data_IF_819185476604
#
_entry.id   IF_819185476604
#
_cell.length_a   1.000
_cell.length_b   1.000
_cell.length_c   1.000
_cell.angle_alpha   90.00
_cell.angle_beta   90.00
_cell.angle_gamma   90.00
#
_symmetry.space_group_name_H-M   'P 1'
#
loop_
_entity.id
_entity.type
_entity.pdbx_description
1 polymer ?
#
# COMPACT_ATOMS: atom_id res chain seq x y z
N UNK A 1 -0.35 -35.67 17.88
CA UNK A 1 -0.78 -34.86 16.87
C UNK A 1 0.51 -34.06 16.69
N UNK A 2 1.31 -34.26 15.28
CA UNK A 2 2.39 -33.57 15.30
C UNK A 2 2.06 -32.20 15.09
N UNK A 3 3.36 -31.19 16.02
CA UNK A 3 2.84 -29.69 16.11
C UNK A 3 3.20 -29.02 14.13
N UNK A 4 2.41 -29.13 13.70
CA UNK A 4 2.38 -28.71 12.54
C UNK A 4 2.94 -26.90 12.63
N UNK A 5 4.28 -26.87 12.13
CA UNK A 5 4.87 -25.04 12.52
C UNK A 5 3.63 -24.47 11.47
N UNK A 6 3.40 -23.23 11.80
CA UNK A 6 2.60 -22.26 11.54
C UNK A 6 3.98 -22.00 10.01
N UNK A 7 3.18 -21.89 8.63
CA UNK A 7 3.91 -21.16 7.81
C UNK A 7 4.22 -20.04 7.67
N UNK A 8 5.75 -19.67 7.34
CA UNK A 8 6.46 -18.20 8.10
C UNK A 8 6.56 -17.59 6.46
N UNK A 9 6.12 -16.53 7.06
CA UNK A 9 5.90 -15.44 5.85
C UNK A 9 6.98 -14.52 6.22
N UNK A 10 7.67 -13.81 5.25
CA UNK A 10 9.12 -12.91 5.55
C UNK A 10 8.37 -11.78 4.40
N UNK A 11 8.44 -10.64 5.11
CA UNK A 11 7.96 -9.38 4.38
C UNK A 11 9.34 -8.51 4.06
N UNK A 12 9.86 -7.84 3.14
CA UNK A 12 10.79 -7.31 3.05
C UNK A 12 10.44 -6.05 2.22
N UNK A 13 10.90 -4.84 3.27
CA UNK A 13 10.21 -3.22 3.03
C UNK A 13 11.35 -2.48 2.91
N UNK A 14 11.44 -1.71 1.37
CA UNK A 14 12.59 -0.53 1.43
C UNK A 14 11.91 0.69 2.20
N UNK A 15 11.06 1.11 2.47
CA UNK A 15 10.23 2.11 3.26
C UNK A 15 9.29 2.27 4.14
N UNK A 16 9.00 0.89 4.58
CA UNK A 16 8.37 0.73 5.66
C UNK A 16 8.61 0.41 7.31
N UNK A 17 8.82 0.59 8.08
CA UNK A 17 9.14 -0.20 9.48
C UNK A 17 7.44 -0.62 9.80
N UNK A 18 7.29 -2.02 10.28
CA UNK A 18 6.23 -2.38 10.92
C UNK A 18 5.65 -1.31 12.41
N UNK A 19 6.74 -1.00 13.16
CA UNK A 19 6.90 -0.08 14.29
C UNK A 19 6.46 1.33 13.98
N UNK A 20 6.49 1.98 13.12
CA UNK A 20 6.40 3.30 12.70
C UNK A 20 4.54 3.60 13.10
N UNK A 21 4.45 4.38 13.58
CA UNK A 21 3.15 4.91 13.57
C UNK A 21 2.09 5.07 12.19
N UNK A 22 2.75 6.14 11.84
CA UNK A 22 2.00 5.77 10.20
C UNK A 22 1.89 4.53 9.49
N UNK A 23 1.04 4.11 9.66
CA UNK A 23 0.32 2.46 8.48
C UNK A 23 0.35 2.95 7.22
N UNK A 24 1.28 1.84 6.72
CA UNK A 24 1.41 1.94 5.08
C UNK A 24 -0.08 0.38 5.25
N UNK A 25 -0.28 0.03 3.43
CA UNK A 25 -1.14 -1.13 3.34
C UNK A 25 -0.01 -2.40 3.33
N UNK A 26 1.19 -2.54 3.35
CA UNK A 26 2.30 -3.35 3.67
C UNK A 26 2.29 -4.30 5.51
N UNK A 27 1.90 -2.90 6.27
CA UNK A 27 1.83 -3.46 7.80
C UNK A 27 0.40 -4.02 7.64
N UNK A 28 -0.47 -3.64 6.87
CA UNK A 28 -1.65 -4.30 7.26
C UNK A 28 -2.50 -5.57 6.62
N UNK A 29 -1.09 -5.70 5.89
CA UNK A 29 -1.13 -7.16 4.92
C UNK A 29 -0.16 -8.47 6.13
N UNK A 30 0.58 -7.16 7.02
CA UNK A 30 1.77 -8.20 8.04
C UNK A 30 0.29 -8.52 9.57
N UNK A 31 -0.34 -7.48 9.92
CA UNK A 31 -1.51 -7.79 10.75
C UNK A 31 -2.74 -8.70 10.34
N UNK A 32 -2.89 -8.42 8.92
CA UNK A 32 -4.12 -9.79 8.38
C UNK A 32 -3.38 -11.43 8.58
N UNK A 33 -2.45 -11.02 8.24
CA UNK A 33 -1.31 -12.20 7.97
C UNK A 33 -1.44 -13.33 9.82
N UNK A 34 -0.77 -12.25 10.53
CA UNK A 34 -0.84 -12.98 11.72
C UNK A 34 -2.48 -13.00 12.00
N UNK A 35 -3.18 -12.52 11.69
CA UNK A 35 -4.64 -13.23 12.32
C UNK A 35 -4.66 -14.63 11.52
N UNK A 36 -4.47 -14.45 10.13
CA UNK A 36 -4.59 -15.94 9.40
C UNK A 36 -3.76 -16.72 9.87
N UNK A 37 -3.33 -16.30 11.02
CA UNK A 37 -2.19 -17.56 11.92
C UNK A 37 -0.71 -17.77 11.32
N UNK A 38 -0.57 -17.45 10.45
CA UNK A 38 0.92 -17.38 9.72
C UNK A 38 2.02 -16.33 10.68
N UNK A 39 3.07 -16.93 11.04
CA UNK A 39 4.66 -16.51 11.80
C UNK A 39 4.89 -15.14 10.73
N UNK A 40 5.05 -13.99 11.12
CA UNK A 40 5.24 -12.89 10.28
C UNK A 40 6.50 -12.44 10.96
N UNK A 41 7.74 -12.27 9.87
CA UNK A 41 8.73 -11.73 10.42
C UNK A 41 8.87 -10.74 9.19
N UNK A 42 8.52 -8.85 9.87
CA UNK A 42 8.91 -7.70 9.03
C UNK A 42 10.41 -7.08 8.83
N UNK A 43 10.91 -7.35 7.76
CA UNK A 43 12.65 -6.86 7.45
C UNK A 43 12.20 -5.55 6.70
N UNK A 44 12.91 -4.72 7.52
CA UNK A 44 13.00 -3.14 7.19
C UNK A 44 14.21 -2.82 6.64
N UNK A 45 14.20 -3.18 5.45
CA UNK A 45 16.27 -2.29 4.72
C UNK A 45 16.17 -0.69 4.15
N UNK A 46 16.95 -0.12 3.50
CA UNK A 46 17.43 0.88 3.05
C UNK A 46 17.32 1.98 4.48
N UNK A 47 18.20 1.59 5.41
CA UNK A 47 18.42 2.40 6.64
C UNK A 47 19.81 2.39 7.10
N UNK A 48 20.85 3.59 7.08
CA UNK A 48 21.77 3.68 7.57
C UNK A 48 21.97 5.25 7.64
N UNK A 49 23.16 5.97 8.40
CA UNK A 49 23.80 6.97 8.72
C UNK A 49 23.39 7.89 7.69
N UNK A 50 23.09 7.78 6.20
CA UNK A 50 22.27 8.87 5.43
C UNK A 50 20.77 9.04 5.72
N UNK A 51 19.86 7.93 5.90
CA UNK A 51 18.88 8.19 6.90
C UNK A 51 18.50 9.59 7.71
N UNK A 52 19.51 9.56 8.51
CA UNK A 52 19.01 10.54 9.57
C UNK A 52 19.70 11.84 8.70
N UNK A 53 20.58 11.94 8.14
CA UNK A 53 20.62 13.09 7.45
C UNK A 53 19.48 13.71 6.70
N UNK A 54 19.04 12.81 6.00
CA UNK A 54 17.25 12.68 5.18
C UNK A 54 16.19 13.05 5.93
N UNK A 55 16.44 12.69 7.16
CA UNK A 55 15.11 12.70 7.81
C UNK A 55 14.08 12.10 7.72
N UNK A 56 15.04 10.68 7.63
CA UNK A 56 13.71 9.32 7.76
C UNK A 56 13.35 9.15 8.81
N UNK A 57 11.78 9.11 8.39
CA UNK A 57 10.78 8.83 9.33
C UNK A 57 11.48 8.20 10.37
N UNK A 58 12.03 6.43 10.36
CA UNK A 58 12.36 5.87 11.10
C UNK A 58 13.60 6.32 11.98
N UNK A 59 13.88 7.42 11.99
CA UNK A 59 14.92 7.72 12.26
C UNK A 59 14.72 7.38 14.09
N UNK A 60 13.89 7.64 14.59
CA UNK A 60 13.48 6.82 15.84
C UNK A 60 14.06 5.47 16.63
N UNK A 61 14.29 5.10 15.51
CA UNK A 61 14.70 3.39 15.82
C UNK A 61 15.83 3.06 15.47
N UNK A 62 17.04 4.04 15.61
CA UNK A 62 18.09 4.19 15.15
C UNK A 62 18.65 3.39 16.41
N UNK A 63 18.68 3.23 17.34
CA UNK A 63 18.83 2.44 18.86
C UNK A 63 18.27 0.82 18.63
N UNK A 64 17.23 0.63 18.01
CA UNK A 64 16.51 -0.44 18.14
C UNK A 64 16.69 -1.32 16.86
N UNK A 65 17.92 -0.44 15.75
CA UNK A 65 18.09 -1.15 14.75
C UNK A 65 19.14 -2.12 14.86
N UNK A 66 19.27 -3.55 13.82
CA UNK A 66 19.58 -4.84 13.73
C UNK A 66 19.59 -5.54 15.34
N UNK A 67 18.26 -5.55 15.86
CA UNK A 67 17.89 -6.42 16.72
C UNK A 67 16.29 -6.44 16.37
N UNK A 68 16.11 -7.98 16.49
CA UNK A 68 14.32 -8.77 17.12
C UNK A 68 13.66 -8.18 17.89
N UNK A 69 12.41 -7.72 17.66
CA UNK A 69 11.36 -7.03 18.02
C UNK A 69 10.26 -8.10 18.02
N UNK A 70 9.53 -8.84 18.73
CA UNK A 70 8.16 -8.73 18.26
C UNK A 70 7.46 -8.23 18.98
N UNK A 71 6.33 -7.17 18.31
CA UNK A 71 5.59 -6.46 18.22
C UNK A 71 4.10 -6.73 18.09
N UNK A 72 2.99 -7.04 18.52
CA UNK A 72 1.47 -7.55 18.26
C UNK A 72 2.10 -8.66 17.28
N UNK A 73 2.48 -10.15 17.31
CA UNK A 73 2.99 -11.29 17.14
C UNK A 73 3.83 -10.86 15.63
N UNK A 74 4.51 -9.40 15.09
CA UNK A 74 5.23 -9.67 14.44
C UNK A 74 6.61 -9.41 14.79
N UNK A 75 7.62 -10.62 14.23
CA UNK A 75 8.90 -9.96 14.67
C UNK A 75 9.74 -9.38 13.73
N UNK A 76 9.90 -7.73 14.29
CA UNK A 76 9.80 -6.96 13.20
C UNK A 76 11.99 -6.68 13.24
N UNK A 77 12.70 -6.43 12.56
CA UNK A 77 13.91 -6.15 12.13
C UNK A 77 13.96 -4.86 11.52
N UNK A 78 14.66 -4.18 11.34
CA UNK A 78 15.33 -2.74 10.65
C UNK A 78 16.93 -2.97 10.65
N UNK A 79 17.01 -3.31 9.34
CA UNK A 79 18.80 -3.47 9.32
C UNK A 79 19.27 -2.32 8.61
N UNK A 80 19.89 -2.02 9.80
CA UNK A 80 21.09 -0.63 9.38
C UNK A 80 22.13 -0.94 9.06
N UNK A 81 22.53 -0.25 7.94
CA UNK A 81 23.85 -0.43 7.01
C UNK A 81 25.04 0.27 7.15
N UNK A 82 26.04 -0.15 6.97
CA UNK A 82 26.86 1.16 6.74
C UNK A 82 26.77 1.81 5.62
N UNK A 83 25.78 1.68 4.53
CA UNK A 83 25.46 2.18 3.59
C UNK A 83 24.51 1.38 3.01
N UNK A 84 23.36 2.91 2.17
CA UNK A 84 22.34 2.09 1.38
C UNK A 84 22.73 2.86 -0.20
N UNK A 85 22.28 2.42 -1.01
CA UNK A 85 22.40 3.30 -2.55
C UNK A 85 20.89 3.73 -2.37
N UNK A 86 21.16 5.01 -3.46
CA UNK A 86 19.80 5.83 -3.68
C UNK A 86 20.00 6.60 -4.97
N UNK A 87 19.15 6.86 -5.51
CA UNK A 87 18.91 8.08 -6.34
C UNK A 87 19.81 9.23 -6.31
N UNK A 88 20.55 9.94 -6.99
CA UNK A 88 21.30 11.07 -6.67
C UNK A 88 21.10 12.23 -7.41
N UNK A 89 19.90 12.13 -8.57
CA UNK A 89 19.19 13.04 -9.76
C UNK A 89 19.95 13.03 -10.84
N UNK A 90 21.39 12.72 -10.60
CA UNK A 90 22.25 12.87 -11.82
C UNK A 90 22.03 11.63 -12.67
N UNK A 91 21.57 11.72 -13.91
CA UNK A 91 21.50 10.02 -14.75
C UNK A 91 22.94 9.15 -14.51
N UNK A 92 23.94 10.29 -15.07
CA UNK A 92 25.19 9.57 -15.23
C UNK A 92 25.64 9.09 -13.95
N UNK A 93 25.66 9.86 -12.77
CA UNK A 93 25.91 9.14 -11.59
C UNK A 93 24.90 8.31 -11.10
N UNK A 94 23.90 7.88 -11.10
CA UNK A 94 22.53 7.37 -11.09
C UNK A 94 23.23 5.67 -11.77
N UNK A 95 23.83 5.63 -13.30
CA UNK A 95 24.14 4.74 -14.32
C UNK A 95 25.43 3.83 -13.59
N UNK A 96 26.10 4.74 -13.12
CA UNK A 96 27.44 4.54 -12.69
C UNK A 96 26.94 3.43 -10.90
N UNK A 97 25.74 3.72 -10.36
CA UNK A 97 25.91 3.47 -8.85
C UNK A 97 25.36 1.58 -8.90
N UNK A 98 25.46 1.31 -9.82
CA UNK A 98 25.17 -0.10 -9.60
C UNK A 98 25.83 -1.23 -9.13
N UNK A 99 27.41 -0.91 -9.06
CA UNK A 99 28.08 -1.65 -8.07
C UNK A 99 28.27 -1.71 -6.54
N UNK A 100 27.60 -0.47 -6.21
CA UNK A 100 26.97 -0.12 -4.97
C UNK A 100 25.29 -1.18 -4.29
N UNK A 101 24.97 -0.39 -5.56
CA UNK A 101 23.54 -1.69 -5.42
C UNK A 101 24.12 -3.06 -5.23
N UNK A 102 24.63 -3.83 -5.86
CA UNK A 102 25.76 -5.30 -5.99
C UNK A 102 26.31 -5.30 -4.44
N UNK A 103 26.96 -4.41 -3.95
CA UNK A 103 27.57 -4.38 -2.48
C UNK A 103 26.77 -4.01 -1.97
N UNK A 104 25.86 -3.65 -1.79
CA UNK A 104 24.76 -3.84 -1.09
C UNK A 104 23.69 -4.94 -0.89
N UNK A 105 23.68 -5.85 -2.09
CA UNK A 105 22.41 -6.90 -1.61
C UNK A 105 23.66 -7.97 -1.16
N UNK A 106 24.97 -8.08 -1.04
CA UNK A 106 25.95 -8.94 -0.27
C UNK A 106 26.04 -8.59 0.69
N UNK A 107 26.03 -7.50 1.52
CA UNK A 107 26.02 -7.29 2.99
C UNK A 107 25.79 -8.45 3.61
N UNK A 108 26.30 -8.99 4.59
CA UNK A 108 25.84 -10.17 5.51
C UNK A 108 25.06 -9.91 6.42
N UNK A 109 24.41 -10.45 6.81
CA UNK A 109 23.50 -10.94 8.05
C UNK A 109 22.52 -11.70 8.31
N UNK A 110 23.23 -12.40 9.14
CA UNK A 110 23.08 -13.60 9.50
C UNK A 110 20.75 -14.00 10.02
N UNK A 111 20.49 -12.48 10.68
CA UNK A 111 18.87 -12.64 10.73
C UNK A 111 18.27 -12.78 9.90
N UNK A 112 18.63 -11.66 8.52
CA UNK A 112 17.68 -12.16 7.27
C UNK A 112 17.79 -13.25 6.77
N UNK A 113 19.86 -13.81 6.26
CA UNK A 113 19.53 -15.15 6.45
C UNK A 113 18.98 -16.40 6.69
N UNK A 114 19.08 -15.96 7.92
CA UNK A 114 18.02 -17.24 8.89
C UNK A 114 16.47 -16.94 9.11
N UNK A 115 15.79 -16.09 8.32
CA UNK A 115 14.45 -15.97 8.36
C UNK A 115 14.46 -16.49 6.66
N UNK A 116 14.78 -15.66 5.72
CA UNK A 116 14.62 -15.82 4.34
C UNK A 116 15.03 -17.73 4.73
N UNK A 117 15.65 -18.78 5.12
CA UNK A 117 16.49 -19.99 4.85
C UNK A 117 14.78 -20.40 5.48
N UNK A 118 14.09 -20.00 6.74
CA UNK A 118 13.13 -20.77 7.70
C UNK A 118 11.88 -19.97 6.33
N UNK A 119 11.75 -19.18 5.53
CA UNK A 119 10.76 -18.96 4.81
C UNK A 119 9.47 -20.21 4.31
N UNK A 120 8.46 -19.97 4.31
CA UNK A 120 7.37 -20.32 3.63
C UNK A 120 7.25 -19.76 2.09
N UNK A 121 7.23 -18.35 2.63
CA UNK A 121 6.32 -17.06 1.59
C UNK A 121 7.45 -16.08 1.99
N UNK A 122 8.15 -15.27 0.48
CA UNK A 122 8.85 -14.56 0.76
C UNK A 122 7.99 -13.31 0.26
N UNK A 123 7.57 -12.19 0.83
CA UNK A 123 6.94 -11.19 0.26
C UNK A 123 7.92 -9.85 0.19
N UNK A 124 8.14 -9.12 -1.35
CA UNK A 124 9.19 -8.34 -1.20
C UNK A 124 8.74 -6.98 -1.90
N UNK A 125 8.52 -5.78 -1.10
CA UNK A 125 7.90 -5.08 -1.65
C UNK A 125 8.58 -4.00 -2.51
N UNK A 126 8.02 -2.89 -3.52
CA UNK A 126 8.56 -2.03 -4.29
C UNK A 126 9.59 -1.20 -3.54
N UNK A 127 10.61 -1.11 -4.45
CA UNK A 127 12.29 -0.71 -3.72
C UNK A 127 13.30 -1.41 -3.39
N UNK A 128 13.81 -1.05 -2.50
CA UNK A 128 15.60 -1.26 -2.48
C UNK A 128 14.97 -3.09 -1.59
N UNK A 129 14.39 -3.63 -1.28
CA UNK A 129 14.27 -5.02 -1.38
C UNK A 129 14.23 -5.59 -1.98
N UNK A 130 14.10 -5.45 -3.32
CA UNK A 130 14.84 -5.90 -4.77
C UNK A 130 15.96 -6.87 -4.83
N UNK A 131 16.80 -6.33 -4.31
CA UNK A 131 18.07 -6.45 -4.04
C UNK A 131 18.41 -7.63 -3.49
N UNK A 132 17.87 -7.63 -2.38
CA UNK A 132 17.53 -9.36 -1.59
C UNK A 132 16.76 -10.78 -2.86
N UNK A 133 16.15 -10.61 -3.63
CA UNK A 133 15.35 -11.53 -4.36
C UNK A 133 16.06 -12.50 -4.70
N UNK A 134 16.99 -12.19 -5.38
CA UNK A 134 18.17 -13.52 -5.95
C UNK A 134 19.01 -14.29 -4.30
N UNK A 135 19.45 -13.42 -3.79
CA UNK A 135 19.92 -13.74 -2.30
C UNK A 135 18.66 -14.89 -1.68
N UNK A 136 16.89 -14.56 -1.92
CA UNK A 136 16.07 -15.35 -1.12
C UNK A 136 16.12 -16.48 -1.70
N UNK A 137 16.41 -16.21 -2.95
CA UNK A 137 16.31 -17.57 -3.89
C UNK A 137 17.62 -18.71 -3.89
N UNK A 138 18.54 -17.86 -3.70
CA UNK A 138 19.80 -19.02 -3.28
C UNK A 138 19.97 -19.34 -1.81
N UNK A 139 19.57 -18.89 -1.07
CA UNK A 139 19.08 -19.35 0.47
C UNK A 139 17.77 -20.26 0.60
N UNK A 140 17.00 -20.48 -0.47
CA UNK A 140 15.69 -21.37 0.12
C UNK A 140 15.11 -21.05 -1.40
N UNK A 141 15.12 -22.26 -1.92
CA UNK A 141 15.25 -22.73 -3.38
C UNK A 141 13.26 -23.08 -3.64
N UNK A 142 12.83 -23.28 -2.14
CA UNK A 142 11.55 -23.54 -2.37
C UNK A 142 10.20 -22.88 -1.43
N UNK A 143 11.19 -22.09 -0.87
CA UNK A 143 10.13 -20.27 -0.77
C UNK A 143 9.69 -19.93 -1.61
N UNK A 144 8.28 -19.55 -1.40
CA UNK A 144 7.44 -18.93 -2.60
C UNK A 144 7.67 -17.38 -2.64
N UNK A 145 8.16 -16.84 -3.73
CA UNK A 145 8.97 -15.22 -3.61
C UNK A 145 7.63 -14.78 -4.39
N UNK A 146 7.42 -13.62 -3.96
CA UNK A 146 6.39 -12.90 -4.27
C UNK A 146 6.57 -11.22 -4.27
N UNK A 147 6.93 -10.35 -5.48
CA UNK A 147 7.02 -9.11 -5.67
C UNK A 147 5.75 -8.37 -5.41
N UNK A 148 5.67 -7.71 -4.64
CA UNK A 148 4.47 -6.53 -4.22
C UNK A 148 4.72 -5.39 -4.99
N UNK A 149 4.17 -5.08 -5.86
CA UNK A 149 4.13 -3.74 -6.55
C UNK A 149 3.37 -2.76 -5.87
N UNK A 150 3.22 -2.17 -4.69
CA UNK A 150 2.75 -0.92 -4.20
C UNK A 150 2.74 0.28 -4.76
N UNK A 151 3.54 0.67 -5.43
CA UNK A 151 3.95 1.59 -6.03
C UNK A 151 4.80 1.08 -7.47
N UNK A 152 4.56 1.99 -8.82
CA UNK A 152 5.78 2.19 -9.80
C UNK A 152 6.81 2.59 -9.51
N UNK A 153 7.76 2.34 -9.74
CA UNK A 153 9.60 1.98 -9.22
C UNK A 153 10.08 3.52 -9.78
N UNK A 154 9.18 3.94 -10.96
CA UNK A 154 9.52 4.85 -11.58
C UNK A 154 8.77 6.86 -10.84
N UNK A 155 7.43 6.15 -10.21
CA UNK A 155 6.95 7.19 -9.68
C UNK A 155 7.09 7.23 -8.14
N UNK A 156 7.97 6.48 -7.87
CA UNK A 156 8.93 6.75 -6.46
C UNK A 156 10.08 7.24 -6.51
N UNK A 157 10.33 7.47 -7.79
CA UNK A 157 11.84 8.17 -7.78
C UNK A 157 12.97 6.68 -7.50
N UNK A 158 12.68 5.50 -7.40
CA UNK A 158 13.48 4.46 -7.72
C UNK A 158 14.74 4.11 -8.66
N UNK A 159 15.72 4.34 -8.26
CA UNK A 159 16.75 3.97 -8.79
C UNK A 159 16.65 3.21 -10.27
N UNK A 160 17.03 3.59 -11.50
CA UNK A 160 16.58 2.64 -12.05
C UNK A 160 16.92 1.21 -12.47
N UNK A 161 18.15 0.80 -11.74
CA UNK A 161 18.77 -0.31 -11.39
C UNK A 161 18.19 -1.03 -10.71
N UNK A 162 17.10 -0.84 -9.67
CA UNK A 162 16.35 -1.56 -9.47
C UNK A 162 14.87 -2.19 -10.90
N UNK A 163 14.58 -1.53 -10.97
CA UNK A 163 13.85 -2.05 -12.32
C UNK A 163 14.71 -3.74 -13.36
N UNK A 164 16.16 -3.19 -13.20
CA UNK A 164 17.34 -3.78 -14.51
C UNK A 164 17.32 -5.00 -13.52
N UNK A 165 17.65 -4.88 -12.24
CA UNK A 165 17.90 -6.11 -11.16
C UNK A 165 16.70 -7.28 -11.01
N UNK A 166 15.71 -6.27 -10.88
CA UNK A 166 13.84 -6.83 -10.83
C UNK A 166 13.63 -7.88 -12.16
N UNK A 167 14.00 -7.60 -13.22
CA UNK A 167 14.53 -8.35 -14.74
C UNK A 167 15.09 -9.32 -14.55
N UNK A 168 16.44 -8.71 -14.56
CA UNK A 168 17.33 -9.87 -14.27
C UNK A 168 17.23 -11.20 -13.42
N UNK A 169 16.84 -11.00 -12.45
CA UNK A 169 15.88 -12.17 -11.67
C UNK A 169 15.02 -12.29 -11.58
N UNK A 170 13.89 -12.20 -12.98
CA UNK A 170 12.68 -12.54 -13.42
C UNK A 170 12.44 -14.04 -12.91
N UNK A 171 13.32 -14.59 -13.48
CA UNK A 171 12.73 -16.43 -12.74
C UNK A 171 12.57 -16.82 -10.96
N UNK A 172 13.61 -15.55 -10.44
CA UNK A 172 13.28 -15.96 -8.46
C UNK A 172 12.34 -15.28 -8.47
N UNK A 173 11.44 -15.33 -9.10
CA UNK A 173 10.12 -14.54 -8.72
C UNK A 173 8.85 -15.07 -9.03
N UNK A 174 8.16 -15.98 -8.04
CA UNK A 174 7.26 -16.61 -8.50
C UNK A 174 5.72 -15.89 -8.93
N UNK A 175 5.64 -14.93 -8.59
CA UNK A 175 4.53 -13.99 -8.60
C UNK A 175 4.49 -12.70 -8.79
N UNK A 176 4.06 -11.61 -9.60
CA UNK A 176 4.19 -10.18 -9.34
C UNK A 176 2.83 -9.96 -9.06
N UNK A 177 2.01 -9.41 -7.87
CA UNK A 177 1.63 -8.94 -7.18
C UNK A 177 0.98 -7.35 -7.14
N UNK A 178 0.31 -6.85 -8.25
CA UNK A 178 0.33 -5.13 -8.10
C UNK A 178 -1.00 -4.91 -8.06
N UNK A 179 -0.54 -3.56 -7.61
CA UNK A 179 -2.33 -2.34 -7.00
C UNK A 179 -3.44 -2.34 -7.70
N UNK A 180 -2.69 -2.26 -9.36
CA UNK A 180 -3.66 -1.94 -10.25
C UNK A 180 -3.24 -2.09 -11.40
N UNK A 181 -4.63 -2.26 -12.06
CA UNK A 181 -3.93 -2.73 -13.78
C UNK A 181 -3.52 -2.77 -14.85
N UNK A 182 -3.35 -0.89 -14.43
CA UNK A 182 -2.73 0.16 -15.23
C UNK A 182 -0.95 0.32 -14.92
N UNK A 183 -0.33 -0.74 -14.22
CA UNK A 183 0.56 -1.03 -13.28
C UNK A 183 1.48 -2.43 -14.67
N UNK A 184 0.72 -3.23 -14.42
CA UNK A 184 1.03 -4.47 -15.46
C UNK A 184 1.05 -4.27 -17.15
N UNK A 185 1.60 -2.99 -17.52
CA UNK A 185 1.88 -2.51 -18.85
C UNK A 185 3.61 -2.63 -18.69
N UNK A 186 4.24 -2.43 -17.38
CA UNK A 186 5.65 -2.41 -16.84
C UNK A 186 5.84 -3.15 -16.61
N UNK A 187 5.01 -4.73 -16.63
CA UNK A 187 5.07 -6.04 -16.44
C UNK A 187 5.28 -7.21 -17.55
N UNK A 188 4.75 -6.91 -18.86
CA UNK A 188 4.72 -7.46 -19.81
C UNK A 188 5.87 -8.67 -19.59
N UNK A 189 7.00 -8.28 -19.78
CA UNK A 189 7.71 -9.20 -19.68
C UNK A 189 7.61 -10.25 -18.66
N UNK A 190 6.66 -10.40 -17.51
CA UNK A 190 6.25 -11.44 -16.73
C UNK A 190 4.96 -11.57 -16.91
N UNK A 191 4.30 -11.27 -17.53
CA UNK A 191 2.46 -11.37 -18.03
C UNK A 191 2.00 -12.78 -17.81
N UNK A 192 2.67 -13.76 -17.69
CA UNK A 192 1.85 -15.08 -17.07
C UNK A 192 2.26 -15.23 -15.98
N UNK A 193 2.56 -14.47 -14.84
CA UNK A 193 2.89 -14.20 -13.15
C UNK A 193 2.32 -13.39 -12.98
N UNK A 194 2.05 -12.05 -13.54
CA UNK A 194 1.45 -10.42 -13.18
C UNK A 194 0.26 -10.72 -12.87
N UNK A 195 -0.47 -10.54 -11.49
CA UNK A 195 -1.23 -10.08 -10.79
C UNK A 195 -2.12 -8.85 -10.63
N UNK A 196 -3.09 -8.69 -10.44
CA UNK A 196 -3.71 -7.59 -9.61
C UNK A 196 -4.70 -7.85 -8.13
N UNK A 197 -3.28 -7.70 -7.12
CA UNK A 197 -4.57 -7.38 -6.18
C UNK A 197 -4.02 -6.28 -5.51
N UNK A 198 -5.63 -5.65 -4.89
CA UNK A 198 -6.28 -4.29 -4.66
C UNK A 198 -5.99 -4.67 -3.22
N UNK A 199 -5.56 -3.85 -2.67
CA UNK A 199 -6.07 -2.47 -1.54
C UNK A 199 -7.05 -3.19 -0.41
N UNK A 200 -7.36 -3.29 0.25
CA UNK A 200 -8.31 -4.01 1.29
C UNK A 200 -8.75 -3.06 2.79
N UNK A 201 -9.65 -3.37 3.26
CA UNK A 201 -10.03 -2.88 4.77
C UNK A 201 -10.21 -3.56 6.08
N UNK A 202 -10.26 -2.82 6.98
CA UNK A 202 -10.12 -3.46 8.28
C UNK A 202 -11.40 -3.74 8.92
N UNK A 203 -12.72 -4.51 8.13
CA UNK A 203 -14.00 -4.54 8.43
C UNK A 203 -13.91 -3.68 9.85
N UNK A 204 -13.65 -4.49 10.91
CA UNK A 204 -13.81 -4.19 11.98
C UNK A 204 -13.39 -2.66 12.72
N UNK A 205 -12.35 -2.21 11.85
CA UNK A 205 -12.60 -0.89 12.54
C UNK A 205 -13.70 0.02 12.02
N UNK A 206 -14.49 -0.68 11.32
CA UNK A 206 -15.70 -0.09 10.43
C UNK A 206 -16.98 -0.29 11.76
N UNK A 207 -16.92 -1.29 12.67
CA UNK A 207 -18.55 -2.14 13.00
C UNK A 207 -18.88 -0.83 14.37
N UNK A 208 -17.99 -0.38 14.82
CA UNK A 208 -18.08 0.29 15.72
C UNK A 208 -17.97 1.64 15.99
N UNK A 209 -18.30 2.92 14.99
CA UNK A 209 -17.90 4.10 14.66
C UNK A 209 -18.49 5.15 15.36
N UNK A 210 -17.85 5.76 16.23
CA UNK A 210 -18.05 6.76 17.26
C UNK A 210 -19.37 7.87 16.72
N UNK A 211 -20.20 8.75 17.89
CA UNK A 211 -20.98 9.49 17.22
C UNK A 211 -20.43 10.54 16.55
N UNK A 212 -21.09 11.23 15.56
CA UNK A 212 -20.83 12.47 14.41
C UNK A 212 -19.90 13.84 15.34
N UNK A 213 -18.87 13.34 14.42
CA UNK A 213 -18.09 15.51 14.99
C UNK A 213 -18.81 16.48 14.44
N UNK A 214 -19.85 16.83 13.92
CA UNK A 214 -20.28 17.16 13.55
C UNK A 214 -21.74 18.17 13.84
N UNK A 215 -21.57 19.58 14.11
CA UNK A 215 -23.05 20.06 14.61
C UNK A 215 -23.68 20.05 13.59
N UNK A 216 -23.81 19.84 12.54
CA UNK A 216 -24.65 20.11 11.44
C UNK A 216 -24.31 20.38 10.07
N UNK A 217 -25.04 20.61 9.30
CA UNK A 217 -24.71 21.38 8.35
C UNK A 217 -24.16 20.32 7.37
N UNK A 218 -23.85 20.78 5.68
CA UNK A 218 -22.93 19.82 4.57
C UNK A 218 -21.44 19.60 5.04
N UNK A 219 -20.98 18.54 5.56
CA UNK A 219 -19.47 18.30 5.25
C UNK A 219 -19.20 17.51 4.19
N UNK A 220 -17.63 18.17 4.19
CA UNK A 220 -16.91 17.40 3.20
C UNK A 220 -15.50 17.22 3.87
N UNK A 221 -14.84 15.85 3.70
CA UNK A 221 -13.68 15.79 4.00
C UNK A 221 -12.99 14.79 3.41
N UNK A 222 -10.90 15.21 4.31
CA UNK A 222 -9.61 14.68 2.94
C UNK A 222 -9.56 14.09 4.61
N UNK A 223 -8.96 12.72 3.91
CA UNK A 223 -7.70 12.51 5.25
C UNK A 223 -6.26 12.22 4.61
N UNK A 224 -5.49 12.65 5.00
CA UNK A 224 -4.27 12.28 4.72
C UNK A 224 -3.68 13.26 3.76
N UNK A 225 -1.92 13.34 3.63
CA UNK A 225 -1.27 14.16 2.54
C UNK A 225 -0.87 13.60 1.27
N UNK A 226 -0.71 12.50 0.68
CA UNK A 226 -0.05 11.95 -0.33
C UNK A 226 -0.92 12.84 -1.26
N UNK A 227 0.15 13.85 -2.19
CA UNK A 227 -0.94 14.24 -3.21
C UNK A 227 -1.05 15.29 -3.22
N UNK A 228 -1.54 15.53 -1.78
CA UNK A 228 -2.43 16.80 -1.27
C UNK A 228 -2.34 18.34 -1.91
N UNK A 229 -3.67 18.56 -3.07
CA UNK A 229 -3.58 19.73 -3.68
C UNK A 229 -4.67 20.56 -3.01
N UNK A 230 -3.93 21.90 -2.25
CA UNK A 230 -4.29 23.36 -1.76
C UNK A 230 -5.17 23.88 -2.54
N UNK A 231 -4.81 24.03 -3.93
CA UNK A 231 -5.42 24.92 -4.81
C UNK A 231 -6.92 24.47 -4.92
N UNK A 232 -7.30 22.75 -4.72
CA UNK A 232 -8.85 22.57 -4.83
C UNK A 232 -9.35 22.95 -3.70
N UNK A 233 -8.71 23.31 -2.33
CA UNK A 233 -9.35 23.42 -1.36
C UNK A 233 -9.59 25.39 -1.18
N UNK A 234 -8.64 25.73 -1.96
CA UNK A 234 -8.82 27.88 -1.65
C UNK A 234 -10.02 27.56 -2.63
N UNK A 235 -9.97 27.49 -4.14
CA UNK A 235 -10.95 27.88 -5.09
C UNK A 235 -12.28 27.18 -4.43
N UNK A 236 -12.45 25.37 -4.05
CA UNK A 236 -13.97 25.37 -3.56
C UNK A 236 -14.55 25.72 -1.95
N UNK A 237 -13.65 25.86 -1.26
CA UNK A 237 -13.80 26.91 -0.30
C UNK A 237 -14.76 28.22 -0.09
N UNK A 238 -13.77 28.95 -1.19
CA UNK A 238 -14.61 29.98 -1.49
C UNK A 238 -15.61 30.45 -2.70
N UNK A 239 -15.73 29.25 -2.97
CA UNK A 239 -17.13 29.12 -4.08
C UNK A 239 -18.43 28.61 -3.19
N UNK A 240 -18.14 27.38 -1.95
CA UNK A 240 -19.32 26.78 -1.04
C UNK A 240 -18.90 27.32 -0.01
N UNK A 241 -19.31 28.89 0.37
CA UNK A 241 -19.11 28.80 1.29
C UNK A 241 -20.49 28.20 2.72
N UNK A 242 -21.35 27.70 2.31
CA UNK A 242 -21.89 26.72 3.11
C UNK A 242 -21.74 25.47 3.48
N UNK A 243 -21.05 24.98 2.81
CA UNK A 243 -19.90 23.81 2.51
C UNK A 243 -18.76 23.93 4.08
N UNK A 244 -18.62 23.16 4.62
CA UNK A 244 -17.52 22.74 6.07
C UNK A 244 -16.77 21.72 5.56
N UNK A 245 -15.38 22.27 4.97
CA UNK A 245 -14.39 21.56 5.05
C UNK A 245 -13.31 21.15 5.72
N UNK A 246 -13.42 19.59 5.86
CA UNK A 246 -12.54 18.66 7.12
C UNK A 246 -11.09 18.88 6.53
N UNK A 247 -10.02 18.79 7.15
CA UNK A 247 -8.72 18.70 6.22
C UNK A 247 -7.64 18.04 7.62
N UNK A 248 -7.61 16.48 7.38
CA UNK A 248 -6.85 15.55 8.28
C UNK A 248 -6.01 14.99 8.25
N UNK A 249 -4.84 15.57 8.87
CA UNK A 249 -3.53 15.10 8.62
C UNK A 249 -3.19 15.52 7.15
N UNK A 250 -3.56 16.54 6.41
CA UNK A 250 -2.94 16.94 5.19
C UNK A 250 -1.15 17.57 4.92
N UNK A 251 -0.69 17.38 6.20
CA UNK A 251 0.76 17.95 6.02
C UNK A 251 0.71 19.80 6.70
N UNK A 252 0.42 20.16 7.15
CA UNK A 252 0.23 21.56 7.80
C UNK A 252 -1.14 22.39 7.33
N UNK A 253 -0.62 23.83 7.60
CA UNK A 253 -1.79 24.66 7.33
C UNK A 253 -1.22 25.46 6.35
N UNK A 254 -2.67 26.40 5.17
CA UNK A 254 -2.46 27.43 4.88
C UNK A 254 -3.73 28.10 4.93
N UNK A 255 -3.02 29.33 4.19
CA UNK A 255 -4.44 30.40 4.14
C UNK A 255 -5.61 29.63 3.08
N UNK A 256 -6.64 29.70 3.52
CA UNK A 256 -8.02 29.12 3.52
C UNK A 256 -9.01 29.93 4.22
N UNK A 257 -10.28 30.15 3.22
CA UNK A 257 -11.78 30.54 3.87
C UNK A 257 -12.01 30.02 5.06
N UNK A 258 -12.85 30.58 5.96
CA UNK A 258 -13.05 30.66 7.24
C UNK A 258 -14.28 28.89 7.43
N UNK A 259 -14.35 28.47 6.13
CA UNK A 259 -15.24 27.20 6.46
C UNK A 259 -14.18 26.22 5.85
N UNK A 260 -12.82 26.49 5.92
CA UNK A 260 -12.38 25.36 6.04
C UNK A 260 -11.31 25.23 7.59
N UNK A 261 -12.19 23.83 8.10
CA UNK A 261 -11.03 23.46 9.30
C UNK A 261 -10.04 22.32 9.05
N UNK A 262 -8.36 22.71 9.62
CA UNK A 262 -7.25 21.94 9.40
C UNK A 262 -7.35 21.06 10.92
N UNK A 263 -7.21 19.93 11.09
CA UNK A 263 -7.13 19.29 12.25
C UNK A 263 -5.55 18.25 11.88
N UNK A 264 -4.75 18.52 12.99
CA UNK A 264 -3.13 17.57 12.80
C UNK A 264 -4.05 16.06 12.72
N UNK A 265 -2.85 15.24 12.41
CA UNK A 265 -2.86 13.76 11.99
C UNK A 265 -3.01 13.05 13.17
N UNK A 266 -4.07 12.30 13.37
CA UNK A 266 -5.01 11.67 14.34
C UNK A 266 -4.37 10.21 13.87
N UNK A 267 -4.55 8.98 15.22
CA UNK A 267 -4.85 7.75 15.06
C UNK A 267 -6.45 7.15 13.98
N UNK A 268 -6.04 6.58 12.79
CA UNK A 268 -7.04 6.08 11.85
C UNK A 268 -8.49 5.79 12.10
N UNK A 269 -8.82 5.15 13.52
CA UNK A 269 -9.69 4.75 14.28
C UNK A 269 -10.61 6.20 14.56
N UNK A 270 -9.71 7.36 14.86
CA UNK A 270 -10.61 8.62 15.10
C UNK A 270 -11.16 9.43 13.80
N UNK A 271 -10.51 9.20 12.57
CA UNK A 271 -10.80 9.84 11.43
C UNK A 271 -11.98 9.23 11.05
N UNK A 272 -12.76 7.79 11.62
CA UNK A 272 -14.16 7.24 11.00
C UNK A 272 -14.75 7.95 11.35
N UNK A 273 -15.26 8.66 12.04
CA UNK A 273 -16.57 9.73 12.45
C UNK A 273 -16.67 10.74 11.46
N UNK A 274 -15.82 11.11 10.98
CA UNK A 274 -15.48 12.50 10.05
C UNK A 274 -15.92 11.60 8.66
N UNK A 275 -15.64 10.77 8.29
CA UNK A 275 -15.65 9.98 7.28
C UNK A 275 -17.09 9.18 7.04
N UNK A 276 -17.43 8.95 8.38
CA UNK A 276 -18.94 8.22 8.72
C UNK A 276 -20.10 9.26 8.16
N UNK A 277 -19.97 10.14 8.57
CA UNK A 277 -20.92 11.35 8.92
C UNK A 277 -21.05 12.45 7.93
N UNK A 278 -19.57 12.95 7.08
CA UNK A 278 -19.46 13.41 5.53
C UNK A 278 -20.97 13.12 4.79
N UNK A 279 -21.22 14.55 4.13
CA UNK A 279 -22.07 14.66 3.11
C UNK A 279 -21.34 14.11 1.71
N UNK A 280 -19.71 14.31 1.64
CA UNK A 280 -18.83 13.37 0.40
C UNK A 280 -17.43 13.33 1.03
N UNK A 281 -16.59 12.77 0.24
CA UNK A 281 -15.25 12.54 0.79
C UNK A 281 -14.09 13.52 -0.73
N UNK A 282 -13.12 13.73 -0.14
CA UNK A 282 -12.65 14.69 -1.19
C UNK A 282 -11.20 14.07 -0.85
N UNK A 283 -10.54 13.71 -2.15
CA UNK A 283 -9.75 13.15 -2.62
C UNK A 283 -8.62 14.18 -4.19
N UNK A 284 -8.20 15.16 -3.91
CA UNK A 284 -7.86 15.96 -4.31
C UNK A 284 -6.28 15.80 -4.27
N UNK A 285 -5.46 14.96 -5.53
CA UNK A 285 -4.40 15.02 -6.00
C UNK A 285 -4.08 15.94 -6.93
N UNK A 286 -2.63 16.29 -6.53
CA UNK A 286 -1.98 17.00 -7.21
C UNK A 286 -1.62 16.56 -8.72
N UNK A 287 -2.03 16.65 -9.76
CA UNK A 287 -1.36 15.81 -11.36
C UNK A 287 0.13 15.78 -11.03
N UNK A 288 0.34 14.02 -11.32
CA UNK A 288 1.94 13.72 -11.30
C UNK A 288 1.83 12.98 -13.17
N UNK A 289 2.82 12.29 -13.46
CA UNK A 289 3.00 11.66 -14.47
C UNK A 289 2.09 10.11 -14.21
N UNK A 290 2.24 9.90 -14.90
CA UNK A 290 1.12 7.72 -15.07
C UNK A 290 0.63 8.03 -13.70
N UNK A 291 -0.16 9.18 -13.05
CA UNK A 291 -1.41 8.79 -11.70
C UNK A 291 -2.52 8.07 -11.77
N UNK A 292 -2.80 7.23 -13.23
CA UNK A 292 -4.56 6.99 -13.77
C UNK A 292 -4.40 5.35 -12.54
N UNK A 293 -3.40 4.87 -11.92
CA UNK A 293 -3.09 3.40 -11.21
C UNK A 293 -3.76 4.34 -9.72
N UNK A 294 -4.08 5.23 -9.70
CA UNK A 294 -4.71 5.86 -8.28
C UNK A 294 -5.85 5.40 -8.53
N UNK A 295 -6.70 5.55 -8.79
CA UNK A 295 -8.23 4.95 -9.55
C UNK A 295 -8.45 3.50 -9.08
N UNK A 296 -7.29 2.87 -8.79
CA UNK A 296 -7.66 1.09 -8.12
C UNK A 296 -6.59 1.40 -7.08
N UNK A 297 -5.53 2.20 -7.07
CA UNK A 297 -4.65 1.96 -5.55
C UNK A 297 -4.98 3.04 -4.64
N UNK A 298 -5.94 3.79 -4.36
CA UNK A 298 -5.73 5.09 -3.61
C UNK A 298 -6.67 4.22 -2.43
N UNK A 299 -5.96 4.39 -0.87
CA UNK A 299 -6.56 3.72 0.10
C UNK A 299 -7.99 4.27 0.56
N UNK A 300 -7.77 6.14 0.29
CA UNK A 300 -8.89 6.93 0.74
C UNK A 300 -10.24 6.83 -0.01
N UNK A 301 -9.65 6.55 -1.67
CA UNK A 301 -11.14 6.18 -2.42
C UNK A 301 -11.66 4.92 -2.30
N UNK A 302 -10.84 3.69 -1.28
CA UNK A 302 -11.60 3.05 -1.33
C UNK A 302 -12.57 2.60 0.24
N UNK A 303 -11.95 3.42 1.19
CA UNK A 303 -12.37 3.82 2.35
C UNK A 303 -13.67 4.31 1.85
N UNK A 304 -13.75 5.23 1.18
CA UNK A 304 -15.20 6.64 0.59
C UNK A 304 -16.34 5.39 0.02
N UNK A 305 -15.46 4.58 -0.71
CA UNK A 305 -16.30 3.52 -1.52
C UNK A 305 -17.18 2.32 -0.31
N UNK A 306 -16.13 2.20 0.49
CA UNK A 306 -17.13 0.89 1.54
C UNK A 306 -17.65 1.47 2.45
N UNK A 307 -17.55 2.83 2.47
CA UNK A 307 -18.21 3.56 3.81
C UNK A 307 -19.74 4.71 3.04
N UNK A 308 -19.93 3.83 1.48
CA UNK A 308 -20.90 4.70 1.04
C UNK A 308 -21.05 6.20 0.81
N UNK A 309 -19.70 6.91 0.27
CA UNK A 309 -19.23 8.13 0.84
C UNK A 309 -18.87 8.10 -0.57
N UNK A 310 -19.35 9.53 -1.57
CA UNK A 310 -19.88 9.69 -2.94
C UNK A 310 -18.52 10.70 -2.53
N UNK A 311 -17.39 10.61 -3.71
CA UNK A 311 -16.22 11.29 -3.18
C UNK A 311 -16.02 12.26 -4.63
N UNK A 312 -15.54 13.36 -4.82
CA UNK A 312 -14.75 13.75 -5.67
C UNK A 312 -13.03 14.24 -5.69
N UNK A 313 -13.03 13.70 -7.14
CA UNK A 313 -11.45 13.69 -7.22
C UNK A 313 -10.69 13.80 -8.91
N UNK A 314 -9.90 14.09 -9.24
CA UNK A 314 -9.53 14.06 -10.37
C UNK A 314 -10.06 13.38 -11.27
N UNK A 315 -10.38 13.24 -12.42
CA UNK A 315 -11.21 12.50 -13.97
C UNK A 315 -9.85 11.19 -13.60
N UNK A 316 -8.87 11.23 -13.81
CA UNK A 316 -7.67 10.12 -13.83
C UNK A 316 -7.68 9.01 -12.32
N UNK A 317 -8.09 9.60 -11.45
CA UNK A 317 -8.38 8.88 -10.02
C UNK A 317 -9.88 8.15 -9.92
N UNK A 318 -11.15 8.71 -11.07
CA UNK A 318 -12.71 8.08 -11.02
C UNK A 318 -13.01 6.57 -11.22
N UNK A 319 -11.82 6.15 -11.97
CA UNK A 319 -11.42 4.80 -12.60
C UNK A 319 -13.24 4.28 -13.18
N UNK A 320 -13.78 3.32 -12.88
CA UNK A 320 -14.96 2.63 -13.29
C UNK A 320 -16.37 2.94 -11.82
N UNK A 321 -15.73 3.66 -10.76
CA UNK A 321 -16.76 4.03 -9.96
C UNK A 321 -18.00 4.68 -10.38
N UNK A 322 -18.84 4.31 -10.27
CA UNK A 322 -20.09 5.66 -10.57
C UNK A 322 -20.05 6.12 -9.34
N UNK A 323 -19.78 6.31 -8.22
CA UNK A 323 -19.81 7.25 -7.21
C UNK A 323 -18.89 8.14 -6.66
N UNK A 324 -18.03 8.30 -7.74
CA UNK A 324 -16.90 9.07 -7.77
C UNK A 324 -16.86 10.16 -9.36
N UNK A 325 -16.74 11.45 -8.72
CA UNK A 325 -17.14 12.90 -9.62
C UNK A 325 -15.55 13.50 -10.32
N UNK A 326 -15.52 13.41 -11.27
CA UNK A 326 -14.10 13.77 -11.73
C UNK A 326 -14.21 15.20 -11.86
N UNK A 327 -12.94 15.82 -12.01
CA UNK A 327 -12.48 17.18 -12.49
C UNK A 327 -11.16 17.27 -12.98
N UNK A 328 -11.33 17.83 -13.91
CA UNK A 328 -10.08 18.32 -14.90
C UNK A 328 -8.80 19.28 -13.87
N UNK A 329 -7.87 19.09 -13.99
CA UNK A 329 -6.62 19.87 -13.45
C UNK A 329 -6.75 21.40 -13.76
N UNK A 330 -6.51 22.19 -12.96
CA UNK A 330 -6.70 24.04 -13.27
C UNK A 330 -8.24 24.19 -13.17
N UNK A 331 -9.21 23.07 -13.68
CA UNK A 331 -10.94 23.53 -14.08
C UNK A 331 -11.78 23.97 -12.92
N UNK A 332 -11.61 25.03 -12.27
CA UNK A 332 -12.50 25.85 -11.24
C UNK A 332 -14.23 25.34 -11.33
N UNK A 333 -14.73 25.27 -12.99
CA UNK A 333 -16.10 24.99 -13.33
C UNK A 333 -16.09 23.83 -13.33
N UNK A 334 -15.21 23.20 -13.23
CA UNK A 334 -14.99 21.28 -12.87
C UNK A 334 -15.16 20.80 -11.51
N UNK A 335 -14.34 21.61 -10.82
CA UNK A 335 -14.66 21.10 -9.26
C UNK A 335 -15.80 21.82 -8.68
N UNK A 336 -16.71 22.61 -9.54
CA UNK A 336 -18.06 23.27 -9.14
C UNK A 336 -19.11 22.35 -9.31
N UNK A 337 -18.62 21.28 -10.87
CA UNK A 337 -19.55 20.60 -11.15
C UNK A 337 -19.45 19.13 -10.44
N UNK A 338 -18.65 18.51 -10.21
CA UNK A 338 -17.70 17.34 -9.18
C UNK A 338 -18.61 17.58 -8.31
N UNK A 339 -18.50 18.71 -7.32
CA UNK A 339 -19.06 19.02 -6.24
C UNK A 339 -20.72 18.91 -6.12
N UNK A 340 -21.08 19.62 -7.09
CA UNK A 340 -22.84 19.78 -7.16
C UNK A 340 -22.55 18.25 -7.40
N UNK A 341 -22.57 17.73 -8.18
CA UNK A 341 -22.88 16.02 -8.57
C UNK A 341 -22.73 15.26 -7.25
N UNK A 342 -21.84 15.25 -6.72
CA UNK A 342 -21.75 14.38 -5.45
C UNK A 342 -22.67 14.48 -4.46
N UNK A 343 -23.18 15.74 -4.29
CA UNK A 343 -24.38 16.66 -3.33
C UNK A 343 -25.45 16.04 -3.95
N UNK A 344 -25.90 16.13 -5.10
CA UNK A 344 -26.91 15.78 -5.70
C UNK A 344 -26.93 14.10 -5.74
N UNK A 345 -26.36 13.35 -5.35
CA UNK A 345 -25.93 11.78 -5.50
C UNK A 345 -26.27 11.61 -4.20
N UNK A 346 -26.01 11.87 -3.50
CA UNK A 346 -26.15 11.76 -1.57
C UNK A 346 -25.05 10.88 -1.23
N UNK A 347 -25.28 9.90 -0.56
CA UNK A 347 -24.62 8.72 0.45
C UNK A 347 -25.75 7.57 -0.19
N UNK A 348 -24.56 6.49 -0.59
CA UNK A 348 -25.07 4.91 -1.18
C UNK A 348 -24.74 3.99 -0.19
N UNK A 349 -25.59 2.99 -0.50
CA UNK A 349 -25.04 1.67 0.22
C UNK A 349 -23.53 1.29 -0.15
N UNK A 350 -22.60 1.02 0.70
CA UNK A 350 -21.67 1.14 0.62
C UNK A 350 -20.93 -0.18 0.23
N UNK A 351 -19.57 -0.47 -0.40
CA UNK A 351 -19.11 -1.47 -1.40
C UNK A 351 -18.86 -2.47 -0.51
N UNK A 352 -19.78 -3.60 -0.23
CA UNK A 352 -19.04 -4.97 0.16
C UNK A 352 -18.19 -5.91 -0.26
N UNK A 353 -18.37 -5.73 -1.77
CA UNK A 353 -17.21 -5.86 -2.72
C UNK A 353 -15.19 -5.36 -2.33
N UNK A 354 -15.50 -4.35 -1.27
CA UNK A 354 -14.36 -4.08 -0.77
C UNK A 354 -13.71 -5.28 -0.12
N UNK A 355 -12.53 -5.60 -0.51
CA UNK A 355 -11.55 -6.42 0.22
C UNK A 355 -11.61 -6.63 1.90
N UNK A 356 -11.53 -7.34 2.40
CA UNK A 356 -10.57 -7.33 4.00
C UNK A 356 -9.16 -7.81 3.87
N UNK A 357 -8.38 -6.65 4.37
CA UNK A 357 -7.05 -7.38 4.39
C UNK A 357 -6.50 -8.84 4.60
N UNK A 358 -7.43 -9.65 5.08
CA UNK A 358 -6.98 -10.96 5.22
C UNK A 358 -7.74 -11.90 3.54
N UNK A 359 -8.83 -11.26 3.02
CA UNK A 359 -8.99 -11.78 1.29
C UNK A 359 -7.82 -11.08 0.72
N UNK A 360 -6.99 -9.84 1.16
CA UNK A 360 -5.74 -9.40 0.65
C UNK A 360 -4.91 -9.94 0.55
N UNK A 361 -4.84 -10.65 1.74
CA UNK A 361 -2.87 -11.72 2.19
C UNK A 361 -3.49 -12.91 1.75
N UNK A 362 -4.36 -13.66 1.61
CA UNK A 362 -4.68 -14.50 1.02
C UNK A 362 -4.45 -14.47 -0.63
N UNK A 363 -4.20 -13.74 -1.10
CA UNK A 363 -4.71 -13.02 -2.68
C UNK A 363 -3.35 -12.97 -2.97
N UNK A 364 -2.84 -12.76 -2.03
CA UNK A 364 -0.90 -11.87 -2.14
C UNK A 364 -0.10 -13.45 -2.26
N UNK A 365 -0.56 -14.03 -1.34
CA UNK A 365 0.32 -15.22 -1.52
C UNK A 365 -0.28 -16.26 -2.33
N UNK A 366 -1.50 -16.40 -2.72
CA UNK A 366 -1.81 -17.59 -3.42
C UNK A 366 -2.61 -16.94 -4.90
N UNK A 367 -2.00 -16.04 -6.00
CA UNK A 367 -2.95 -15.37 -6.68
C UNK A 367 -3.44 -15.89 -7.70
N UNK A 368 -3.19 -16.98 -8.09
CA UNK A 368 -3.36 -18.01 -8.95
C UNK A 368 -4.51 -18.65 -8.50
N UNK A 369 -5.14 -18.36 -7.38
CA UNK A 369 -6.42 -19.76 -6.47
C UNK A 369 -7.37 -18.53 -6.99
N UNK A 370 -7.61 -17.18 -7.30
CA UNK A 370 -8.19 -16.35 -7.31
C UNK A 370 -8.93 -15.34 -9.11
N UNK A 371 -9.70 -16.09 -9.47
CA UNK A 371 -9.82 -15.30 -10.50
C UNK A 371 -10.02 -13.95 -10.89
N UNK A 372 -10.21 -13.20 -9.94
CA UNK A 372 -10.67 -11.89 -9.66
C UNK A 372 -8.70 -10.90 -9.51
N UNK A 373 -7.86 -11.97 -9.45
CA UNK A 373 -6.78 -11.28 -9.40
C UNK A 373 -6.29 -11.47 -11.10
N UNK A 374 -6.61 -11.94 -11.96
CA UNK A 374 -6.15 -11.65 -13.60
C UNK A 374 -6.26 -10.40 -13.95
N UNK A 375 -4.87 -9.99 -14.18
CA UNK A 375 -5.06 -8.76 -14.98
C UNK A 375 -6.04 -8.00 -15.86
N UNK A 376 -6.82 -7.15 -15.73
CA UNK A 376 -8.19 -6.48 -15.44
C UNK A 376 -9.46 -7.57 -15.94
N UNK A 377 -9.54 -8.45 -14.96
CA UNK A 377 -10.48 -8.87 -14.34
C UNK A 377 -11.58 -8.01 -13.64
N UNK A 378 -13.02 -8.43 -14.32
CA UNK A 378 -14.03 -7.65 -14.08
C UNK A 378 -14.07 -8.12 -12.43
N UNK A 379 -14.00 -6.84 -11.43
CA UNK A 379 -14.13 -7.13 -10.16
C UNK A 379 -15.35 -7.53 -9.62
N UNK A 380 -16.02 -8.83 -9.57
CA UNK A 380 -16.99 -9.31 -8.91
C UNK A 380 -17.33 -9.79 -7.53
N UNK A 381 -18.48 -9.80 -7.03
CA UNK A 381 -18.51 -9.66 -6.07
C UNK A 381 -17.87 -10.54 -4.96
N UNK A 382 -17.72 -11.09 -4.00
CA UNK A 382 -17.05 -12.16 -3.10
C UNK A 382 -17.82 -13.22 -3.25
N UNK A 383 -17.71 -14.45 -4.63
CA UNK A 383 -18.26 -15.48 -4.43
C UNK A 383 -17.57 -16.09 -3.32
N UNK A 384 -18.81 -16.94 -2.81
CA UNK A 384 -18.00 -17.81 -1.30
C UNK A 384 -17.14 -18.51 -1.69
N UNK A 385 -15.86 -18.54 -0.96
CA UNK A 385 -14.92 -18.92 -0.86
C UNK A 385 -15.24 -20.60 -1.37
N UNK A 386 -14.86 -20.88 -2.92
CA UNK A 386 -14.22 -22.30 -2.95
C UNK A 386 -13.47 -23.30 -2.05
N UNK A 387 -13.74 -24.11 -1.75
CA UNK A 387 -13.05 -25.00 -1.00
C UNK A 387 -11.70 -24.66 -0.46
N UNK A 388 -11.83 -24.99 0.52
CA UNK A 388 -10.66 -25.84 1.68
C UNK A 388 -9.67 -25.89 0.85
N UNK A 389 -8.27 -25.06 1.19
CA UNK A 389 -7.28 -25.24 0.72
C UNK A 389 -6.18 -26.81 0.41
N UNK A 390 -6.29 -27.91 -0.46
CA UNK A 390 -5.78 -28.39 -0.62
C UNK A 390 -4.61 -28.71 0.56
N UNK A 391 -5.12 -29.67 1.77
CA UNK A 391 -3.78 -30.40 2.57
C UNK A 391 -2.76 -31.07 1.92
N UNK A 392 -1.72 -30.83 2.14
CA UNK A 392 -0.57 -30.89 1.53
C UNK A 392 -0.47 -32.59 1.95
N UNK A 393 -0.64 -33.28 1.28
CA UNK A 393 -0.28 -34.78 0.68
C UNK A 393 1.26 -34.93 1.08
N UNK A 394 1.28 -35.66 1.90
CA UNK A 394 2.60 -36.18 1.98
C UNK A 394 2.89 -37.69 1.30
N UNK A 395 3.57 -37.34 0.52
CA UNK A 395 4.08 -38.68 -0.68
C UNK A 395 4.85 -39.41 0.14
N UNK A 396 4.51 -40.38 1.04
CA UNK A 396 5.03 -41.80 1.24
C UNK A 396 6.43 -42.38 0.50
N UNK A 397 7.36 -41.80 0.39
CA UNK A 397 8.10 -43.18 -0.40
C UNK A 397 8.42 -44.35 -0.15
N UNK A 398 7.77 -44.99 -0.25
CA UNK A 398 7.52 -46.44 -0.85
C UNK A 398 9.28 -47.18 -0.93
N UNK A 399 10.46 -46.83 -0.52
CA UNK A 399 11.02 -47.95 -0.68
C UNK A 399 11.17 -49.56 -0.56
N UNK A 400 10.78 -50.33 -2.02
CA UNK A 400 11.13 -51.56 -2.38
C UNK A 400 12.68 -52.01 -2.87
#
# INVERSE_FOLDING_TARGET
MPNSRKPKVVIVSGVHDYRTPRRGSIQAVADALVRLHYEVCFISVRFSPISLVKGDHRAFLWSRANRAEDIDGVQCYLWRTPFHPFRCGIDALDATARPLFSAYAHLPNRFIDDALRAASYIVVESGLGIMLIHRARQLNGHARIIYRGSDALHTIGAPPALDAELRRHASDVDAYCLLADKMAADFRWAANRTYTVPLGVHRGDFADIGPSPYAGGTNAVTVGSMLFDRSFFQHAAARFPDIQFHLIGTGGTFEAPANVRHYHEMPFKATLPYLKYADFGIAAYRPQANSGYLAQSSLKLMQYEYLGLPAVCPDYAVGASPNRFGYAADDGAGIERAIGRALAHGRFAGDANVLSWEEVAERLLNPELFEDTAVGAARRAPGRAAATPPQAETRAATRS
#
